data_IF_864071237120
#
_entry.id   IF_864071237120
#
_cell.length_a   1.000
_cell.length_b   1.000
_cell.length_c   1.000
_cell.angle_alpha   90.00
_cell.angle_beta   90.00
_cell.angle_gamma   90.00
#
_symmetry.space_group_name_H-M   'P 1'
#
loop_
_entity.id
_entity.type
_entity.pdbx_description
1 polymer ?
#
# COMPACT_ATOMS: atom_id res chain seq x y z
N UNK A 1 14.59 -1.98 -15.51
CA UNK A 1 14.48 -2.65 -15.69
C UNK A 1 12.87 -2.68 -15.79
N UNK A 2 12.97 -2.92 -15.81
CA UNK A 2 11.80 -2.89 -16.57
C UNK A 2 10.52 -3.91 -16.30
N UNK A 3 10.99 -5.17 -15.91
CA UNK A 3 10.03 -5.75 -15.14
C UNK A 3 8.79 -5.26 -15.20
N UNK A 4 8.76 -4.71 -13.86
CA UNK A 4 7.72 -3.54 -13.83
C UNK A 4 6.62 -3.54 -14.51
N UNK A 5 6.54 -3.39 -15.24
CA UNK A 5 5.42 -3.27 -16.48
C UNK A 5 4.26 -3.94 -16.21
N UNK A 6 4.72 -5.15 -15.86
CA UNK A 6 3.86 -6.33 -16.43
C UNK A 6 2.92 -6.40 -15.03
N UNK A 7 3.45 -5.71 -14.01
CA UNK A 7 2.27 -5.56 -12.78
C UNK A 7 1.80 -4.73 -12.19
N UNK A 8 2.11 -3.26 -13.13
CA UNK A 8 1.54 -1.60 -12.61
C UNK A 8 0.77 -2.16 -13.38
N UNK A 9 0.08 -2.98 -14.61
CA UNK A 9 -1.41 -2.28 -15.50
C UNK A 9 -0.93 -2.87 -16.57
N UNK A 10 -1.86 -2.47 -17.68
CA UNK A 10 -1.68 -2.93 -19.02
C UNK A 10 -1.14 -1.99 -20.20
N UNK A 11 -0.94 -2.25 -20.88
CA UNK A 11 -0.31 -1.72 -21.93
C UNK A 11 -1.52 -0.96 -22.58
N UNK A 12 -1.45 -0.26 -23.32
CA UNK A 12 -2.85 0.68 -24.04
C UNK A 12 -1.89 -0.10 -25.61
N UNK A 13 -2.95 0.37 -26.80
CA UNK A 13 -2.51 -0.24 -28.29
C UNK A 13 -1.38 0.54 -28.73
N UNK A 14 -1.43 2.38 -28.02
CA UNK A 14 -0.35 2.95 -28.16
C UNK A 14 0.54 2.55 -28.01
N UNK A 15 1.42 1.78 -26.93
CA UNK A 15 2.19 1.44 -25.97
C UNK A 15 2.68 1.93 -24.57
N UNK A 16 1.80 2.90 -24.22
CA UNK A 16 1.67 3.73 -23.42
C UNK A 16 1.15 2.66 -22.07
N UNK A 17 1.39 3.04 -20.75
CA UNK A 17 0.71 2.39 -19.98
C UNK A 17 -0.86 3.22 -18.92
N UNK A 18 -1.46 1.99 -18.77
CA UNK A 18 -2.67 2.23 -18.40
C UNK A 18 -2.60 2.10 -16.65
N UNK A 19 -3.14 3.40 -16.65
CA UNK A 19 -3.40 3.53 -14.31
C UNK A 19 -3.81 2.28 -14.03
N UNK A 20 -3.32 2.06 -13.11
CA UNK A 20 -4.02 0.62 -12.55
C UNK A 20 -5.81 1.12 -12.03
N UNK A 21 -6.38 0.35 -12.08
CA UNK A 21 -8.10 0.48 -11.71
C UNK A 21 -7.67 0.73 -10.06
N UNK A 22 -8.66 1.69 -9.44
CA UNK A 22 -8.66 1.54 -7.82
C UNK A 22 -8.58 0.44 -6.85
N UNK A 23 -9.12 -0.76 -7.31
CA UNK A 23 -9.58 -1.88 -6.93
C UNK A 23 -9.11 -3.00 -7.44
N UNK A 24 -7.90 -2.47 -8.64
CA UNK A 24 -6.66 -3.72 -8.66
C UNK A 24 -5.85 -4.15 -7.77
N UNK A 25 -5.58 -5.25 -7.74
CA UNK A 25 -4.21 -5.86 -6.39
C UNK A 25 -3.14 -4.84 -6.67
N UNK A 26 -2.31 -4.74 -5.52
CA UNK A 26 -1.25 -3.83 -5.82
C UNK A 26 -0.48 -4.90 -6.72
N UNK A 27 0.51 -3.84 -7.23
CA UNK A 27 1.92 -4.55 -8.26
C UNK A 27 3.10 -4.92 -7.24
N UNK A 28 4.01 -5.79 -7.55
CA UNK A 28 5.37 -5.97 -7.38
C UNK A 28 6.07 -4.89 -6.65
N UNK A 29 5.61 -3.61 -8.09
CA UNK A 29 6.52 -2.39 -7.95
C UNK A 29 6.07 -1.69 -6.40
N UNK A 30 4.13 -1.92 -6.71
CA UNK A 30 3.80 -1.12 -5.38
C UNK A 30 3.99 -1.70 -3.98
N UNK A 31 3.98 -3.12 -3.93
CA UNK A 31 4.47 -3.51 -2.51
C UNK A 31 6.05 -3.02 -2.44
N UNK A 32 6.58 -3.47 -3.26
CA UNK A 32 8.59 -3.23 -2.52
C UNK A 32 8.55 -1.74 -2.51
N UNK A 33 7.78 -0.70 -3.03
CA UNK A 33 7.64 0.70 -2.86
C UNK A 33 6.94 1.22 -1.32
N UNK A 34 5.93 0.52 -0.96
CA UNK A 34 5.01 0.20 0.25
C UNK A 34 6.50 0.24 1.21
N UNK A 35 7.03 -1.48 1.03
CA UNK A 35 7.70 -1.41 2.18
C UNK A 35 9.11 -0.55 2.81
N UNK A 36 9.56 -0.28 1.19
CA UNK A 36 10.54 0.68 1.03
C UNK A 36 10.26 1.62 2.02
N UNK A 37 9.21 2.33 2.42
CA UNK A 37 8.71 3.67 2.68
C UNK A 37 8.73 3.40 4.11
N UNK A 38 8.09 1.69 4.48
CA UNK A 38 8.25 1.73 5.97
C UNK A 38 9.23 1.44 6.89
N UNK A 39 10.40 0.53 5.91
CA UNK A 39 11.85 0.62 6.49
C UNK A 39 12.43 2.32 6.28
N UNK A 40 12.17 3.17 5.28
CA UNK A 40 13.19 4.06 5.56
C UNK A 40 11.95 4.78 7.18
N UNK A 41 11.33 4.69 7.32
CA UNK A 41 9.93 5.30 8.33
C UNK A 41 10.58 4.88 9.07
N UNK A 42 10.43 3.89 9.99
CA UNK A 42 11.32 3.29 10.92
C UNK A 42 12.41 3.06 11.52
N UNK A 43 13.46 3.12 10.28
CA UNK A 43 15.15 3.46 10.88
C UNK A 43 15.17 1.97 10.65
N UNK A 44 16.93 2.12 10.87
CA UNK A 44 17.60 1.17 10.90
C UNK A 44 17.82 0.47 12.23
N UNK A 45 17.26 1.14 13.36
CA UNK A 45 17.62 0.26 15.00
C UNK A 45 16.37 -0.38 15.16
N UNK A 46 15.61 -1.08 14.12
CA UNK A 46 14.48 -1.89 14.65
C UNK A 46 14.47 -3.07 13.22
N UNK A 47 14.30 -3.98 14.01
CA UNK A 47 14.03 -4.92 12.62
C UNK A 47 12.40 -5.20 12.45
N UNK A 48 12.20 -4.90 11.06
CA UNK A 48 10.52 -5.33 10.57
C UNK A 48 10.54 -6.56 9.71
N UNK A 49 9.12 -7.22 10.37
CA UNK A 49 8.94 -8.41 9.70
C UNK A 49 7.39 -8.15 9.34
N UNK A 50 7.68 -8.26 8.04
CA UNK A 50 5.85 -8.05 6.87
C UNK A 50 5.04 -8.76 7.43
N UNK A 51 3.74 -8.80 7.68
CA UNK A 51 3.33 -9.94 7.38
C UNK A 51 2.29 -9.82 6.36
N UNK A 52 2.12 -9.07 5.99
CA UNK A 52 0.78 -8.87 4.62
C UNK A 52 0.66 -7.20 4.28
N UNK A 53 0.60 -6.78 2.89
CA UNK A 53 0.55 -6.13 2.27
C UNK A 53 -0.44 -5.62 0.45
N UNK A 54 -1.98 -5.19 1.26
CA UNK A 54 -3.08 -4.92 0.25
C UNK A 54 -3.59 -3.78 0.12
N UNK A 55 -4.08 -4.04 -1.14
CA UNK A 55 -4.85 -2.32 -1.48
C UNK A 55 -6.01 -1.83 -0.43
N UNK A 56 -5.92 -0.68 0.01
CA UNK A 56 -6.58 -0.52 0.96
C UNK A 56 -8.19 0.24 0.21
N UNK A 57 -8.89 0.13 0.05
CA UNK A 57 -10.40 0.47 -0.65
C UNK A 57 -10.52 2.02 -0.43
N UNK A 58 -10.80 2.28 -1.83
CA UNK A 58 -10.56 4.14 -1.40
C UNK A 58 -12.05 4.21 -0.31
N UNK A 59 -12.46 5.54 0.17
CA UNK A 59 -13.70 6.01 0.68
C UNK A 59 -15.02 5.57 -0.48
N UNK A 60 -15.42 5.49 0.32
CA UNK A 60 -16.55 4.91 -0.51
C UNK A 60 -17.69 5.65 -1.78
N UNK A 61 -16.92 6.98 -1.12
CA UNK A 61 -17.68 7.97 -2.24
C UNK A 61 -17.00 7.98 -3.36
N UNK A 62 -15.73 8.58 -3.19
CA UNK A 62 -14.62 8.83 -4.07
C UNK A 62 -14.61 7.18 -5.34
N UNK A 63 -15.07 5.99 -4.29
CA UNK A 63 -14.76 5.36 -5.59
C UNK A 63 -16.03 4.92 -5.87
N UNK A 64 -17.29 4.93 -5.78
CA UNK A 64 -18.97 5.03 -6.32
C UNK A 64 -18.85 6.09 -7.00
N UNK A 65 -18.55 7.51 -7.01
CA UNK A 65 -18.25 8.58 -8.02
C UNK A 65 -17.40 8.01 -9.46
N UNK A 66 -15.87 7.58 -8.83
CA UNK A 66 -14.68 6.74 -10.04
C UNK A 66 -15.82 5.69 -11.09
N UNK A 67 -16.47 4.69 -10.21
CA UNK A 67 -17.17 3.86 -10.83
C UNK A 67 -18.31 4.02 -11.41
N UNK A 68 -19.07 5.17 -11.15
CA UNK A 68 -20.34 5.69 -12.14
C UNK A 68 -19.59 6.32 -13.56
N UNK A 69 -18.63 7.01 -13.43
CA UNK A 69 -18.08 7.30 -14.49
C UNK A 69 -17.73 6.11 -15.60
N UNK A 70 -17.20 5.14 -14.81
CA UNK A 70 -16.45 4.23 -15.92
C UNK A 70 -17.56 3.21 -16.23
N UNK A 71 -19.18 2.88 -15.20
CA UNK A 71 -19.72 2.55 -15.43
C UNK A 71 -20.26 3.59 -17.62
N UNK A 72 -20.67 4.20 -16.89
CA UNK A 72 -20.93 5.31 -17.96
C UNK A 72 -20.06 5.58 -19.70
N UNK A 73 -19.44 4.83 -19.12
CA UNK A 73 -17.59 5.20 -20.71
C UNK A 73 -17.24 6.04 -20.31
N UNK A 74 -16.68 7.61 -19.19
CA UNK A 74 -16.75 8.25 -19.66
C UNK A 74 -15.31 8.81 -18.85
N UNK A 75 -14.69 7.49 -18.93
CA UNK A 75 -13.61 7.75 -18.30
C UNK A 75 -12.39 8.55 -19.33
N UNK A 76 -11.78 9.43 -19.06
CA UNK A 76 -10.61 10.38 -19.25
C UNK A 76 -9.84 10.28 -18.79
N UNK A 77 -7.73 10.73 -19.78
CA UNK A 77 -7.02 11.08 -19.08
C UNK A 77 -6.95 11.74 -17.72
N UNK A 78 -8.01 12.57 -17.43
CA UNK A 78 -8.18 13.90 -16.50
C UNK A 78 -8.98 13.65 -15.46
N UNK A 79 -9.82 12.08 -15.56
CA UNK A 79 -11.06 11.80 -14.57
C UNK A 79 -10.28 11.75 -13.24
N UNK A 80 -10.70 12.43 -12.08
CA UNK A 80 -10.32 12.34 -10.43
C UNK A 80 -10.14 10.44 -10.28
N UNK A 81 -8.94 10.48 -10.17
CA UNK A 81 -9.00 8.94 -9.50
C UNK A 81 -8.75 8.90 -8.27
N UNK A 82 -9.31 7.52 -7.12
CA UNK A 82 -9.08 8.01 -5.96
C UNK A 82 -7.67 7.15 -5.77
N UNK A 83 -6.68 7.48 -4.69
CA UNK A 83 -5.60 7.40 -4.73
C UNK A 83 -5.26 5.92 -4.13
N UNK A 84 -4.33 5.30 -4.70
CA UNK A 84 -4.04 3.53 -4.27
C UNK A 84 -3.12 4.08 -3.27
N UNK A 85 -3.85 3.16 -2.51
CA UNK A 85 -3.25 3.35 -0.69
C UNK A 85 -3.07 1.86 -0.15
N UNK A 86 -1.68 1.25 -0.25
CA UNK A 86 -1.32 0.17 0.39
C UNK A 86 -1.66 0.17 2.07
N UNK A 87 -2.29 -0.95 2.43
CA UNK A 87 -1.98 -1.22 3.77
C UNK A 87 -1.15 -2.43 4.45
N UNK A 88 -0.37 -2.16 5.18
CA UNK A 88 0.66 -2.80 5.37
C UNK A 88 0.83 -3.01 6.48
N UNK A 89 0.86 -4.35 7.12
CA UNK A 89 0.73 -5.07 8.51
C UNK A 89 1.66 -5.66 8.86
N UNK A 90 2.60 -5.25 9.94
CA UNK A 90 3.98 -5.49 10.16
C UNK A 90 4.49 -5.60 11.52
N UNK A 91 5.42 -6.35 11.71
CA UNK A 91 6.06 -6.80 13.59
C UNK A 91 7.36 -5.49 13.17
N UNK A 92 7.08 -4.66 14.22
CA UNK A 92 7.92 -4.10 14.70
C UNK A 92 9.11 -4.50 15.84
N UNK A 93 10.43 -5.01 16.05
CA UNK A 93 10.98 -5.70 16.66
C UNK A 93 12.29 -4.77 17.28
N UNK A 94 12.07 -4.36 18.78
CA UNK A 94 12.92 -3.91 18.65
C UNK A 94 14.80 -3.92 19.73
N UNK A 95 15.40 -3.48 19.90
CA UNK A 95 16.22 -4.05 21.02
C UNK A 95 16.58 -4.72 22.05
N UNK A 96 15.36 -4.30 22.88
CA UNK A 96 14.97 -4.47 24.14
C UNK A 96 14.22 -5.19 23.76
N UNK A 97 13.71 -5.72 22.64
CA UNK A 97 13.01 -7.45 22.55
C UNK A 97 11.69 -6.86 22.85
N UNK A 98 11.02 -5.68 22.61
CA UNK A 98 9.72 -4.93 22.52
C UNK A 98 9.50 -5.42 21.61
N UNK A 99 8.06 -5.94 20.53
CA UNK A 99 7.49 -6.16 19.78
C UNK A 99 6.44 -5.60 19.57
N UNK A 100 6.09 -4.79 18.63
CA UNK A 100 4.99 -4.23 18.16
C UNK A 100 3.83 -4.81 16.93
N UNK A 101 3.25 -5.17 17.23
CA UNK A 101 2.66 -5.70 15.82
C UNK A 101 1.82 -4.01 15.54
N UNK A 102 1.98 -3.65 14.04
CA UNK A 102 1.46 -2.03 13.47
C UNK A 102 1.02 -2.26 12.07
N UNK A 103 0.29 -1.15 11.49
CA UNK A 103 -0.48 -1.22 10.74
C UNK A 103 -0.02 0.09 10.31
N UNK A 104 -0.01 0.41 8.86
CA UNK A 104 0.37 1.67 8.23
C UNK A 104 -0.35 1.29 6.52
N UNK A 105 -0.53 2.91 6.47
CA UNK A 105 -1.27 2.96 5.27
C UNK A 105 -0.37 4.13 4.26
N UNK A 106 0.01 3.48 3.13
CA UNK A 106 0.90 4.39 2.78
C UNK A 106 0.17 4.57 0.91
N UNK A 107 0.31 5.99 0.62
CA UNK A 107 -0.13 6.28 -0.81
C UNK A 107 0.79 5.95 -1.34
N UNK A 108 0.81 4.71 -2.42
CA UNK A 108 1.83 4.75 -3.09
C UNK A 108 2.36 5.10 -4.50
N UNK A 109 1.01 6.29 -4.48
CA UNK A 109 1.69 7.81 -5.65
C UNK A 109 2.48 8.20 -5.12
N UNK A 110 2.51 9.18 -3.50
CA UNK A 110 2.99 10.25 -3.14
C UNK A 110 4.22 9.50 -2.18
N UNK A 111 3.94 8.09 -1.75
CA UNK A 111 5.37 7.81 -0.67
C UNK A 111 4.60 7.84 0.72
N UNK A 112 3.68 8.70 0.92
CA UNK A 112 3.16 9.37 2.07
C UNK A 112 2.61 8.18 2.89
N UNK A 113 3.01 8.00 4.19
CA UNK A 113 2.71 7.22 5.37
C UNK A 113 1.33 7.97 6.08
N UNK A 114 0.15 7.77 5.19
CA UNK A 114 -1.29 8.24 5.59
C UNK A 114 -1.87 8.18 7.30
N UNK A 115 -1.21 6.62 8.09
CA UNK A 115 -1.75 6.42 9.18
C UNK A 115 -0.89 5.55 9.30
N UNK A 116 -0.92 5.19 10.35
CA UNK A 116 -0.14 4.49 11.77
C UNK A 116 -0.73 4.25 12.47
N UNK A 117 -0.62 2.71 13.29
CA UNK A 117 -1.61 2.92 14.15
C UNK A 117 -0.50 1.24 14.82
N UNK A 118 -0.53 1.25 15.91
CA UNK A 118 -0.34 0.25 16.80
C UNK A 118 -0.77 -0.75 17.13
N UNK A 119 -1.41 -1.99 16.62
CA UNK A 119 -2.58 -2.76 16.74
C UNK A 119 -2.52 -3.63 18.05
N UNK A 120 -1.11 -3.86 18.08
CA UNK A 120 -0.76 -5.05 19.40
C UNK A 120 0.99 -4.57 19.89
N UNK A 121 0.43 -4.70 21.24
CA UNK A 121 2.04 -4.40 21.69
C UNK A 121 2.78 -5.30 22.84
N UNK A 122 3.59 -6.28 22.59
CA UNK A 122 3.80 -7.25 23.25
C UNK A 122 5.38 -7.21 23.85
N UNK A 123 5.64 -7.21 24.94
CA UNK A 123 6.63 -8.00 25.47
C UNK A 123 7.40 -9.20 25.29
N UNK A 124 8.65 -9.28 25.59
CA UNK A 124 8.94 -10.93 25.15
C UNK A 124 8.50 -12.06 26.37
N UNK A 125 8.36 -11.32 27.63
CA UNK A 125 7.60 -11.83 28.93
C UNK A 125 6.31 -12.25 28.56
N UNK A 126 5.19 -11.48 27.85
CA UNK A 126 3.96 -11.58 27.36
C UNK A 126 3.63 -13.04 26.33
N UNK A 127 5.11 -13.11 25.67
CA UNK A 127 4.96 -14.08 24.43
C UNK A 127 4.98 -16.03 25.49
N UNK A 128 5.09 -15.56 26.44
CA UNK A 128 5.46 -16.98 27.45
C UNK A 128 4.11 -17.34 28.14
N UNK A 129 3.12 -16.48 27.69
CA UNK A 129 1.97 -17.13 28.53
C UNK A 129 0.91 -18.00 27.50
#
# INVERSE_FOLDING_TARGET
>A
MSAQQATTGQLRPDGSKVAPHPLDQLSIEESDYAREVILNARGSKVAINFRSIFVDEPPKQELSRFLDIENAGRLTSHTPRPARVAKVQYDVIRDDRQHEYMESCVDVGSGNETQQRVVEKMHQAALTT
#
